data_IF_938731237219
#
_entry.id   IF_938731237219
#
_cell.length_a   1.000
_cell.length_b   1.000
_cell.length_c   1.000
_cell.angle_alpha   90.00
_cell.angle_beta   90.00
_cell.angle_gamma   90.00
#
_symmetry.space_group_name_H-M   'P 1'
#
loop_
_entity.id
_entity.type
_entity.pdbx_description
1 polymer ?
#
# COMPACT_ATOMS: atom_id res chain seq x y z
N UNK A 1 3.47 8.28 18.73
CA UNK A 1 2.83 7.93 18.00
C UNK A 1 3.60 7.87 16.36
N UNK A 2 3.03 7.30 15.52
CA UNK A 2 3.80 7.17 13.56
C UNK A 2 2.31 6.99 12.90
N UNK A 3 2.66 7.90 11.89
CA UNK A 3 1.86 8.04 11.00
C UNK A 3 1.95 7.41 9.74
N UNK A 4 1.26 6.76 9.09
CA UNK A 4 1.29 6.02 7.44
C UNK A 4 0.80 6.76 6.70
N UNK A 5 1.41 6.99 5.59
CA UNK A 5 1.06 7.16 4.19
C UNK A 5 1.47 6.11 3.37
N UNK A 6 0.38 5.97 2.76
CA UNK A 6 0.43 5.35 1.47
C UNK A 6 0.29 5.87 -0.11
N UNK A 7 0.50 5.72 -1.05
CA UNK A 7 0.51 6.14 -2.85
C UNK A 7 0.48 5.50 -4.02
N UNK A 8 0.01 5.64 -4.83
CA UNK A 8 0.69 5.17 -6.02
C UNK A 8 1.63 5.37 -6.62
N UNK A 9 2.66 4.65 -6.20
CA UNK A 9 3.99 4.91 -7.22
C UNK A 9 4.65 4.11 -8.25
N UNK A 10 5.32 4.63 -8.91
CA UNK A 10 5.59 3.69 -10.32
C UNK A 10 7.79 4.34 -10.21
N UNK A 11 8.18 3.34 -9.58
CA UNK A 11 9.78 3.55 -9.24
C UNK A 11 10.40 3.77 -10.49
N UNK A 12 9.93 3.47 -11.66
CA UNK A 12 10.74 3.00 -13.05
C UNK A 12 10.31 5.09 -13.79
N UNK A 13 9.53 5.35 -13.70
CA UNK A 13 8.52 6.42 -14.23
C UNK A 13 7.74 7.45 -13.91
N UNK A 14 7.59 8.54 -14.30
CA UNK A 14 6.79 9.78 -13.82
C UNK A 14 5.39 9.60 -14.26
N UNK A 15 5.16 8.85 -15.27
CA UNK A 15 4.35 8.53 -16.17
C UNK A 15 3.25 7.72 -15.75
N UNK A 16 1.86 7.46 -15.69
CA UNK A 16 1.25 6.25 -15.44
C UNK A 16 1.45 5.36 -16.27
N UNK A 17 1.73 4.39 -16.01
CA UNK A 17 1.90 2.83 -16.45
C UNK A 17 1.35 1.41 -15.44
N UNK A 18 1.43 0.54 -16.50
CA UNK A 18 1.09 -1.08 -15.73
C UNK A 18 2.46 -1.22 -14.22
N UNK A 19 1.70 -2.14 -13.35
CA UNK A 19 3.20 -2.37 -12.54
C UNK A 19 3.19 -1.34 -11.12
N UNK A 20 2.24 -0.81 -10.92
CA UNK A 20 1.90 0.64 -9.69
C UNK A 20 2.11 -0.56 -8.64
N UNK A 21 2.76 0.03 -7.63
CA UNK A 21 3.52 -0.43 -6.28
C UNK A 21 2.62 1.23 -5.39
N UNK A 22 2.09 0.62 -3.90
CA UNK A 22 2.06 1.20 -3.11
C UNK A 22 3.46 1.69 -2.34
N UNK A 23 3.78 2.92 -2.52
CA UNK A 23 4.61 3.57 -1.90
C UNK A 23 4.23 3.64 -0.66
N UNK A 24 5.73 3.85 0.28
CA UNK A 24 5.05 3.76 2.25
C UNK A 24 6.27 5.24 2.68
N UNK A 25 5.33 5.68 3.30
CA UNK A 25 6.34 6.82 4.11
C UNK A 25 5.15 6.77 5.82
N UNK A 26 6.28 7.08 6.87
CA UNK A 26 6.16 7.23 7.99
C UNK A 26 6.67 8.92 8.19
N UNK A 27 5.85 9.34 9.25
CA UNK A 27 5.55 11.10 9.45
C UNK A 27 5.98 10.54 11.27
N UNK A 28 5.88 11.44 12.33
CA UNK A 28 5.52 12.19 13.48
C UNK A 28 4.58 13.13 13.88
N UNK A 29 4.54 14.42 12.67
CA UNK A 29 3.94 15.04 12.31
C UNK A 29 3.29 15.69 11.18
N UNK A 30 3.36 14.93 10.43
CA UNK A 30 2.90 15.00 8.96
C UNK A 30 2.99 15.86 7.63
N UNK A 31 4.66 16.64 8.74
CA UNK A 31 5.51 17.48 7.68
C UNK A 31 6.80 16.85 7.05
N UNK A 32 8.13 16.27 8.19
CA UNK A 32 8.65 15.41 7.70
C UNK A 32 7.96 13.64 7.35
N UNK A 33 8.83 13.32 6.46
CA UNK A 33 8.04 12.02 5.81
C UNK A 33 9.33 11.13 5.47
N UNK A 34 9.47 10.19 6.59
CA UNK A 34 10.38 9.09 5.71
C UNK A 34 10.27 8.39 5.27
N UNK A 35 10.58 7.54 3.98
CA UNK A 35 10.29 7.14 3.15
C UNK A 35 10.73 5.55 3.30
N UNK A 36 10.14 4.59 3.30
CA UNK A 36 10.13 3.46 3.44
C UNK A 36 10.25 2.55 2.22
N UNK A 37 10.59 1.32 2.41
CA UNK A 37 10.66 0.50 0.99
C UNK A 37 8.95 0.15 0.56
N UNK A 38 9.12 -0.09 -0.81
CA UNK A 38 7.11 -0.01 -1.27
C UNK A 38 6.37 -1.70 -0.36
N UNK A 39 5.15 -0.47 0.12
CA UNK A 39 4.34 -1.54 1.24
C UNK A 39 3.43 -2.52 0.21
N UNK A 40 3.35 -2.36 -0.95
CA UNK A 40 2.80 -3.85 -1.80
C UNK A 40 3.07 -3.80 -3.40
N UNK A 41 3.32 -5.06 -3.91
CA UNK A 41 4.35 -4.76 -5.39
C UNK A 41 2.97 -6.03 -5.75
N UNK A 42 2.94 -5.83 -6.99
CA UNK A 42 2.40 -6.82 -7.66
C UNK A 42 3.02 -7.91 -8.07
N UNK A 43 2.11 -9.20 -7.57
CA UNK A 43 2.39 -10.57 -7.58
C UNK A 43 2.20 -11.42 -8.73
N UNK A 44 3.29 -11.47 -9.61
CA UNK A 44 2.79 -12.07 -11.22
C UNK A 44 2.27 -13.28 -11.39
N UNK A 45 1.39 -13.33 -12.03
CA UNK A 45 0.14 -14.17 -12.52
C UNK A 45 -1.09 -14.75 -11.28
N UNK A 46 -1.43 -13.37 -10.74
CA UNK A 46 -2.15 -12.96 -9.35
C UNK A 46 -3.23 -12.24 -10.18
N UNK A 47 -3.96 -11.65 -8.76
CA UNK A 47 -5.03 -10.96 -9.34
C UNK A 47 -4.32 -9.41 -9.51
N UNK A 48 -3.37 -9.28 -8.73
CA UNK A 48 -2.51 -8.08 -8.96
C UNK A 48 -1.40 -7.48 -10.09
N UNK A 49 -1.28 -8.93 -10.71
CA UNK A 49 -0.31 -8.50 -11.12
C UNK A 49 0.07 -7.55 -12.41
N UNK A 50 -1.15 -6.74 -12.86
CA UNK A 50 -0.98 -5.74 -13.67
C UNK A 50 -0.41 -4.10 -12.21
N UNK A 51 -1.00 -4.40 -11.28
CA UNK A 51 -0.33 -2.96 -10.55
C UNK A 51 -1.20 -3.36 -9.31
N UNK A 52 -1.20 -2.81 -8.42
CA UNK A 52 -1.62 -2.42 -7.11
C UNK A 52 -2.46 -0.93 -7.22
N UNK A 53 -3.43 -0.84 -7.20
CA UNK A 53 -4.70 0.31 -7.37
C UNK A 53 -4.78 1.08 -5.83
N UNK A 54 -5.68 2.33 -6.41
CA UNK A 54 -5.65 3.32 -5.53
C UNK A 54 -6.52 2.31 -4.16
N UNK A 55 -6.63 2.74 -2.67
CA UNK A 55 -6.98 1.94 -1.40
C UNK A 55 -7.47 2.35 -0.37
N UNK A 56 -7.62 1.89 0.49
CA UNK A 56 -7.57 2.25 1.86
C UNK A 56 -7.47 1.07 3.08
N UNK A 57 -6.20 1.78 4.04
CA UNK A 57 -5.73 0.80 5.45
C UNK A 57 -6.53 1.30 6.57
N UNK A 58 -6.59 0.25 7.37
CA UNK A 58 -7.29 -0.04 8.43
C UNK A 58 -6.29 -0.59 9.60
N UNK A 59 -5.97 0.03 10.72
CA UNK A 59 -5.28 -1.28 11.97
C UNK A 59 -6.36 -2.24 12.41
N UNK A 60 -5.41 -3.25 12.01
CA UNK A 60 -6.61 -4.49 12.42
C UNK A 60 -6.13 -4.26 14.56
N UNK A 61 -6.96 -4.33 15.20
CA UNK A 61 -6.75 -4.69 17.01
C UNK A 61 -6.39 -5.83 17.41
N UNK A 62 -6.37 -7.09 16.56
CA UNK A 62 -6.84 -8.42 17.37
C UNK A 62 -5.28 -8.75 17.65
N UNK A 63 -3.98 -8.14 16.93
CA UNK A 63 -2.72 -8.45 17.56
C UNK A 63 -2.00 -7.46 18.39
N UNK A 64 -2.17 -6.88 19.31
CA UNK A 64 -1.13 -6.65 20.35
C UNK A 64 0.55 -7.41 20.47
N UNK A 65 0.75 -6.95 19.05
CA UNK A 65 2.24 -6.66 19.23
C UNK A 65 2.72 -6.62 17.97
N UNK A 66 3.31 -5.31 17.74
CA UNK A 66 3.62 -4.17 16.44
C UNK A 66 2.40 -4.74 15.33
N UNK A 67 1.71 -3.62 15.19
CA UNK A 67 2.08 -2.39 14.20
C UNK A 67 1.34 -3.26 12.69
N UNK A 68 0.08 -4.24 12.80
CA UNK A 68 0.17 -4.79 11.32
C UNK A 68 -1.49 -3.65 10.45
N UNK A 69 -1.16 -3.28 9.32
CA UNK A 69 -1.81 -2.60 8.57
C UNK A 69 -2.59 -3.53 7.73
N UNK A 70 -3.43 -3.60 7.40
CA UNK A 70 -4.38 -4.11 6.56
C UNK A 70 -4.52 -3.32 5.15
N UNK A 71 -4.12 -3.27 4.22
CA UNK A 71 -4.64 -2.48 2.89
C UNK A 71 -5.64 -3.36 2.37
N UNK A 72 -6.53 -2.43 1.78
CA UNK A 72 -7.88 -3.00 0.76
C UNK A 72 -7.44 -2.39 -0.10
N UNK A 73 -7.12 -3.05 -1.39
CA UNK A 73 -7.21 -2.14 -3.08
C UNK A 73 -8.35 -2.20 -3.68
N UNK A 74 -8.85 -1.14 -4.23
CA UNK A 74 -9.87 -1.18 -5.40
C UNK A 74 -9.54 -1.25 -6.36
N UNK A 75 -9.50 -1.76 -7.44
CA UNK A 75 -9.42 -2.07 -8.89
C UNK A 75 -10.37 -1.21 -9.36
N UNK A 76 -10.73 -0.94 -10.41
CA UNK A 76 -11.52 -0.44 -11.41
C UNK A 76 -12.35 -1.52 -12.61
N UNK A 77 -12.33 -2.85 -11.41
CA UNK A 77 -13.35 -4.24 -12.13
C UNK A 77 -14.21 -4.66 -11.53
N UNK A 78 -15.89 -4.91 -11.66
CA UNK A 78 -17.08 -4.32 -11.15
C UNK A 78 -16.89 -5.65 -9.69
N UNK A 79 -16.04 -6.18 -9.02
CA UNK A 79 -16.18 -7.30 -7.90
C UNK A 79 -15.75 -8.26 -6.82
N UNK A 80 -13.97 -7.53 -7.45
CA UNK A 80 -12.99 -8.31 -6.34
C UNK A 80 -12.59 -7.23 -5.81
N UNK A 81 -12.13 -7.57 -4.39
CA UNK A 81 -11.44 -6.60 -2.86
C UNK A 81 -10.44 -7.39 -2.96
N UNK A 82 -8.79 -6.56 -2.80
CA UNK A 82 -7.78 -7.79 -2.53
C UNK A 82 -6.87 -6.97 -0.57
N UNK A 83 -6.84 -7.92 -0.03
CA UNK A 83 -6.51 -7.77 1.05
C UNK A 83 -4.87 -7.81 1.38
N UNK A 84 -4.15 -7.29 1.63
CA UNK A 84 -2.94 -7.50 1.93
C UNK A 84 -2.62 -6.45 3.27
N UNK A 85 -1.55 -7.27 4.06
CA UNK A 85 -0.71 -7.16 5.50
C UNK A 85 0.50 -6.74 5.56
N UNK A 86 0.82 -5.40 5.88
CA UNK A 86 2.12 -5.00 5.50
C UNK A 86 2.61 -4.72 7.31
N UNK A 87 3.67 -5.14 7.64
CA UNK A 87 4.63 -5.18 9.12
C UNK A 87 4.99 -3.55 8.53
N UNK A 88 4.98 -2.94 9.92
CA UNK A 88 5.44 -1.37 9.98
C UNK A 88 6.58 -1.98 10.49
#
# INVERSE_FOLDING_TARGET
MRLCRFYQHLPTSCEWDWGLVWGHAISSDLVHWEHLPPALRPTPGELDADGCFSGCCTVDEVRCTHDHVHGCEIKEQPRLWAAATSRM
#
